data_IF_153701721451
#
_entry.id   IF_153701721451
#
_cell.length_a   1.000
_cell.length_b   1.000
_cell.length_c   1.000
_cell.angle_alpha   90.00
_cell.angle_beta   90.00
_cell.angle_gamma   90.00
#
_symmetry.space_group_name_H-M   'P 1'
#
loop_
_entity.id
_entity.type
_entity.pdbx_description
1 polymer ?
#
# COMPACT_ATOMS: atom_id res chain seq x y z
N UNK A 1 -11.30 -1.43 -5.70
CA UNK A 1 -9.80 -0.35 -6.06
C UNK A 1 -9.44 0.15 -4.69
N UNK A 2 -8.39 -0.04 -4.22
CA UNK A 2 -8.03 0.25 -2.89
C UNK A 2 -7.38 1.33 -3.58
N UNK A 3 -7.90 2.33 -3.24
CA UNK A 3 -7.25 3.80 -3.48
C UNK A 3 -6.24 4.67 -2.17
N UNK A 4 -5.05 3.79 -2.61
CA UNK A 4 -4.12 3.92 -1.68
C UNK A 4 -3.80 5.39 -1.33
N UNK A 5 -3.87 6.11 -0.37
CA UNK A 5 -3.95 7.37 -0.06
C UNK A 5 -2.42 7.75 1.59
N UNK A 6 -1.48 8.87 0.15
CA UNK A 6 -0.36 9.34 1.05
C UNK A 6 -0.23 10.37 1.19
N UNK A 7 0.03 10.83 2.43
CA UNK A 7 0.43 12.20 2.73
C UNK A 7 2.08 12.77 2.37
N UNK A 8 2.44 13.62 1.93
CA UNK A 8 3.93 13.95 1.47
C UNK A 8 4.14 15.03 2.59
N UNK A 9 5.44 14.65 3.49
CA UNK A 9 6.31 15.66 4.07
C UNK A 9 7.56 16.20 3.77
N UNK A 10 7.60 17.05 3.01
CA UNK A 10 9.02 17.63 2.42
C UNK A 10 9.24 18.80 4.11
N UNK A 11 10.80 18.59 4.45
CA UNK A 11 11.40 19.03 5.30
C UNK A 11 12.87 18.92 5.54
N UNK A 12 13.07 19.90 6.07
CA UNK A 12 14.67 19.80 6.20
C UNK A 12 15.12 20.29 7.27
N UNK A 13 15.72 19.65 8.18
CA UNK A 13 16.48 20.50 9.37
C UNK A 13 17.11 21.86 9.84
N UNK A 14 17.75 22.71 8.69
CA UNK A 14 18.47 24.09 8.51
C UNK A 14 18.11 24.05 7.34
N UNK A 15 18.23 25.22 7.04
CA UNK A 15 19.16 25.85 5.51
C UNK A 15 19.24 25.73 4.72
N UNK A 16 20.37 25.07 4.97
CA UNK A 16 21.51 24.70 4.59
C UNK A 16 21.66 23.00 4.07
N UNK A 17 20.30 22.58 4.41
CA UNK A 17 20.77 20.82 4.16
C UNK A 17 19.76 20.70 3.29
N UNK A 18 19.62 19.34 2.56
CA UNK A 18 18.84 19.46 1.40
C UNK A 18 17.52 18.87 1.75
N UNK A 19 16.74 19.04 0.84
CA UNK A 19 15.05 18.57 1.49
C UNK A 19 15.39 17.37 1.22
N UNK A 20 14.38 17.20 2.44
CA UNK A 20 14.29 15.48 2.40
C UNK A 20 12.45 14.85 2.30
N UNK A 21 12.29 14.16 2.18
CA UNK A 21 10.42 13.88 1.90
C UNK A 21 10.49 12.51 2.52
N UNK A 22 8.85 12.76 3.18
CA UNK A 22 8.52 11.48 4.41
C UNK A 22 7.28 11.11 3.14
N UNK A 23 7.24 9.77 2.45
CA UNK A 23 5.86 9.54 2.23
C UNK A 23 5.32 8.41 3.40
N UNK A 24 4.04 8.89 3.72
CA UNK A 24 3.15 8.43 4.86
C UNK A 24 1.86 8.15 4.69
N UNK A 25 1.81 7.02 4.60
CA UNK A 25 0.63 5.95 3.94
C UNK A 25 -0.93 6.20 5.09
N UNK A 26 -1.85 6.64 4.46
CA UNK A 26 -3.13 7.19 5.37
C UNK A 26 -3.91 5.85 5.85
N UNK A 27 -3.77 5.21 6.58
CA UNK A 27 -5.31 4.09 7.08
C UNK A 27 -4.62 2.35 7.17
N UNK A 28 -3.56 2.56 7.07
CA UNK A 28 -2.48 1.34 7.93
C UNK A 28 -1.62 1.70 8.60
N UNK A 29 -1.27 0.70 9.73
CA UNK A 29 -0.22 0.85 10.80
C UNK A 29 0.86 0.73 10.19
N UNK A 30 0.93 1.62 9.34
CA UNK A 30 2.75 1.74 8.50
C UNK A 30 3.29 2.42 8.86
N UNK A 31 4.62 1.78 8.90
CA UNK A 31 6.21 2.64 8.61
C UNK A 31 6.45 3.69 7.75
N UNK A 32 6.50 5.11 8.34
CA UNK A 32 7.29 6.35 7.82
C UNK A 32 8.19 5.90 6.61
N UNK A 33 8.02 6.21 5.50
CA UNK A 33 9.44 6.17 4.39
C UNK A 33 9.87 7.48 3.86
N UNK A 34 11.09 6.78 3.75
CA UNK A 34 12.26 8.44 4.02
C UNK A 34 13.06 8.41 2.53
N UNK A 35 12.79 9.46 1.74
CA UNK A 35 13.54 9.66 0.84
C UNK A 35 13.89 10.96 0.70
N UNK A 36 15.62 10.53 0.19
CA UNK A 36 16.63 12.22 -0.55
C UNK A 36 16.52 12.88 -1.56
N UNK A 37 15.39 12.27 -2.51
CA UNK A 37 15.19 12.53 -3.93
C UNK A 37 13.70 12.63 -4.76
N UNK A 38 13.16 13.43 -5.17
CA UNK A 38 11.83 13.19 -5.79
C UNK A 38 12.33 12.05 -6.68
N UNK A 39 12.86 11.73 -7.86
CA UNK A 39 13.11 10.33 -8.54
C UNK A 39 13.09 9.30 -7.52
N UNK A 40 13.47 8.98 -6.41
CA UNK A 40 13.67 7.47 -5.84
C UNK A 40 12.19 7.66 -5.33
N UNK A 41 11.45 8.98 -4.74
CA UNK A 41 9.69 9.07 -4.33
C UNK A 41 9.35 7.82 -5.81
N UNK A 42 9.42 8.87 -6.50
CA UNK A 42 9.16 8.60 -7.80
C UNK A 42 8.68 7.55 -8.25
N UNK A 43 9.88 6.35 -8.74
CA UNK A 43 10.26 5.43 -8.93
C UNK A 43 9.99 4.33 -7.67
N UNK A 44 9.80 4.71 -6.59
CA UNK A 44 9.26 3.88 -5.44
C UNK A 44 7.46 3.99 -5.84
N UNK A 45 6.83 4.78 -5.91
CA UNK A 45 5.30 4.72 -6.29
C UNK A 45 4.81 3.99 -7.41
N UNK A 46 5.91 4.19 -8.63
CA UNK A 46 5.43 3.71 -9.78
C UNK A 46 5.90 2.09 -9.05
N UNK A 47 6.77 1.28 -8.85
CA UNK A 47 7.17 0.18 -8.28
C UNK A 47 5.39 -0.10 -7.63
N UNK A 48 4.83 0.93 -6.58
CA UNK A 48 3.98 0.04 -5.88
C UNK A 48 2.63 0.01 -6.58
N UNK A 49 2.60 0.72 -7.75
CA UNK A 49 1.34 0.92 -8.20
C UNK A 49 1.55 -0.40 -9.83
N UNK A 50 2.74 -0.28 -10.11
CA UNK A 50 2.83 -1.35 -11.12
C UNK A 50 2.54 -2.91 -10.80
N UNK A 51 3.09 -3.39 -9.29
CA UNK A 51 2.26 -4.51 -8.56
C UNK A 51 1.05 -4.08 -8.47
N UNK A 52 -0.12 -4.91 -8.99
CA UNK A 52 -1.50 -5.14 -8.11
C UNK A 52 -1.17 -6.01 -7.19
N UNK A 53 -1.06 -5.95 -5.82
CA UNK A 53 -1.19 -7.44 -4.92
C UNK A 53 -2.10 -8.07 -5.35
N UNK A 54 -1.77 -8.93 -5.73
CA UNK A 54 -3.14 -9.76 -5.83
C UNK A 54 -3.77 -10.16 -4.82
N UNK A 55 -4.98 -9.28 -4.47
CA UNK A 55 -5.78 -9.22 -3.83
C UNK A 55 -6.93 -10.36 -4.27
N UNK A 56 -6.69 -11.53 -4.01
CA UNK A 56 -7.36 -12.69 -4.44
C UNK A 56 -7.04 -13.83 -3.88
N UNK A 57 -6.00 -14.04 -3.08
CA UNK A 57 -6.10 -15.56 -1.80
C UNK A 57 -6.66 -14.77 -0.51
N UNK A 58 -8.30 -14.65 -0.87
CA UNK A 58 -8.98 -14.92 0.40
C UNK A 58 -9.69 -16.51 0.89
N UNK A 59 -8.81 -16.83 1.72
CA UNK A 59 -8.75 -18.28 2.26
C UNK A 59 -10.29 -18.45 2.98
N UNK A 60 -10.90 -17.57 2.59
CA UNK A 60 -12.46 -18.30 3.43
C UNK A 60 -13.76 -18.02 2.25
N UNK A 61 -13.35 -17.94 0.86
CA UNK A 61 -14.28 -18.38 0.11
C UNK A 61 -14.56 -20.12 -0.31
N UNK A 62 -15.40 -20.20 0.54
CA UNK A 62 -16.23 -21.43 -0.04
C UNK A 62 -15.69 -22.82 -0.78
N UNK A 63 -16.08 -23.61 -0.28
CA UNK A 63 -16.75 -25.14 -0.76
C UNK A 63 -18.01 -25.11 -0.06
N UNK A 64 -18.98 -24.25 0.46
CA UNK A 64 -20.41 -24.95 0.84
C UNK A 64 -21.16 -25.89 -0.49
N UNK A 65 -20.86 -26.85 -0.78
CA UNK A 65 -21.11 -27.93 -1.79
C UNK A 65 -22.61 -28.02 -1.16
N UNK A 66 -23.82 -28.07 -2.15
CA UNK A 66 -25.13 -27.87 -2.14
C UNK A 66 -25.53 -29.25 -1.99
N UNK A 67 -26.94 -29.46 -1.60
CA UNK A 67 -27.94 -30.31 -1.17
C UNK A 67 -27.62 -31.91 -0.78
N UNK A 68 -28.56 -32.32 0.20
CA UNK A 68 -29.67 -31.89 0.29
C UNK A 68 -30.78 -33.09 -0.15
N UNK A 69 -31.15 -34.45 -0.29
CA UNK A 69 -31.98 -35.36 0.12
C UNK A 69 -31.66 -36.72 -0.24
N UNK A 70 -32.08 -37.42 1.32
CA UNK A 70 -31.63 -38.87 1.19
C UNK A 70 -32.32 -39.70 2.60
N UNK A 71 -33.71 -39.60 2.23
CA UNK A 71 -34.82 -40.16 3.74
C UNK A 71 -35.09 -42.28 3.36
N UNK A 72 -34.55 -42.99 4.19
CA UNK A 72 -34.89 -44.33 3.90
C UNK A 72 -34.64 -44.76 5.16
#
# INVERSE_FOLDING_TARGET
>A
MLQNAYLLRFWRSSARNDWRITLIPVGEDSTEQHFGTLDDLYRHLQESYTNPIEAGADPRRHTKSHEGRGRV
#
